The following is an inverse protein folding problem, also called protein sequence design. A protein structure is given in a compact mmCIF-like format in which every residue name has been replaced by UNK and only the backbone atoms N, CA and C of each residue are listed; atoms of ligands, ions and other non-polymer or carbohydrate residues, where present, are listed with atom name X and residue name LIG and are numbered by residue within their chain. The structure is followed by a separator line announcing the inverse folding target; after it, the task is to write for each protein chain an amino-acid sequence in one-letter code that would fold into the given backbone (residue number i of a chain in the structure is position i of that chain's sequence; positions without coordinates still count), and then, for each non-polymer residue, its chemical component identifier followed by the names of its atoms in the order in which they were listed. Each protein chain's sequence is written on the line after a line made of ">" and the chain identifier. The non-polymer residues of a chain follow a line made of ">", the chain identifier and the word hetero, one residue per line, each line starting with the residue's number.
data_IF_183081636188
#
_entry.id   IF_183081636188
#
_cell.length_a   1.000
_cell.length_b   1.000
_cell.length_c   1.000
_cell.angle_alpha   90.00
_cell.angle_beta   90.00
_cell.angle_gamma   90.00
#
_symmetry.space_group_name_H-M   'P 1'
#
loop_
_entity.id
_entity.type
_entity.pdbx_description
1 polymer ?
#
# COMPACT_ATOMS: atom_id res chain seq x y z
N UNK A 1 24.71 25.54 -12.68
CA UNK A 1 24.28 24.97 -11.73
C UNK A 1 25.25 23.83 -11.45
N UNK A 2 24.78 23.73 -9.70
CA UNK A 2 25.58 23.04 -8.78
C UNK A 2 25.37 21.81 -9.08
N UNK A 3 26.95 20.36 -9.54
CA UNK A 3 26.93 19.29 -9.40
C UNK A 3 26.78 18.97 -7.68
N UNK A 4 26.25 17.77 -7.78
CA UNK A 4 26.72 17.37 -6.34
C UNK A 4 27.78 16.26 -6.77
N UNK A 5 28.13 16.22 -5.48
CA UNK A 5 29.64 15.67 -5.07
C UNK A 5 29.07 13.91 -4.65
N UNK A 6 30.36 12.79 -4.53
CA UNK A 6 30.13 11.83 -4.03
C UNK A 6 30.22 11.82 -2.36
N UNK A 7 30.46 12.73 -1.59
CA UNK A 7 30.50 13.15 -0.33
C UNK A 7 28.59 13.09 -0.14
N UNK A 8 28.46 14.34 -1.11
CA UNK A 8 27.00 14.96 -0.58
C UNK A 8 25.72 13.80 -0.72
N UNK A 9 26.02 13.17 -1.86
CA UNK A 9 25.28 11.65 -2.37
C UNK A 9 25.44 10.74 -1.22
N UNK A 10 26.78 10.62 -0.26
CA UNK A 10 26.86 9.38 0.35
C UNK A 10 26.18 9.92 1.76
N UNK A 11 26.29 11.27 1.78
CA UNK A 11 25.72 12.07 3.12
C UNK A 11 23.97 11.49 3.46
N UNK A 12 23.28 11.72 2.55
CA UNK A 12 22.22 11.06 2.12
C UNK A 12 21.28 9.68 3.20
N UNK A 13 22.27 8.82 3.16
CA UNK A 13 22.28 7.56 4.11
C UNK A 13 22.64 7.81 5.73
N UNK A 14 23.03 9.27 6.40
CA UNK A 14 22.90 9.39 7.31
C UNK A 14 21.93 10.35 7.75
N UNK A 15 21.23 10.67 7.15
CA UNK A 15 20.08 11.39 7.57
C UNK A 15 19.07 11.11 8.78
N UNK A 16 18.72 11.77 9.69
CA UNK A 16 17.57 11.22 10.18
C UNK A 16 16.08 11.85 10.22
N UNK A 17 15.14 11.04 10.28
CA UNK A 17 14.15 11.65 10.31
C UNK A 17 13.25 11.43 11.18
N UNK A 18 12.45 12.34 11.75
CA UNK A 18 11.55 12.58 13.09
C UNK A 18 9.88 12.11 12.53
N UNK A 19 9.33 11.03 12.98
CA UNK A 19 8.30 10.37 12.60
C UNK A 19 7.36 10.30 13.96
N UNK A 20 6.12 11.56 13.59
CA UNK A 20 5.02 11.60 14.47
C UNK A 20 4.74 9.77 14.53
N UNK A 21 4.30 9.24 15.80
CA UNK A 21 3.45 8.00 16.04
C UNK A 21 1.98 8.10 16.24
N UNK A 22 1.12 7.66 14.86
CA UNK A 22 0.07 7.71 15.12
C UNK A 22 -1.10 7.47 16.67
N UNK A 23 -1.90 8.23 17.35
CA UNK A 23 -2.25 8.06 18.73
C UNK A 23 -2.90 6.23 18.61
N UNK A 24 -4.10 6.15 18.20
CA UNK A 24 -4.68 4.98 17.79
C UNK A 24 -3.43 3.63 18.04
N UNK A 25 -1.74 4.11 17.70
CA UNK A 25 -0.95 2.78 17.50
C UNK A 25 -0.43 2.53 18.77
N UNK A 26 -0.54 3.56 20.00
CA UNK A 26 -0.56 3.62 20.67
C UNK A 26 -0.75 3.15 22.16
N UNK A 27 -0.64 2.90 23.31
CA UNK A 27 -0.85 2.55 24.51
C UNK A 27 -1.96 3.52 24.73
N UNK A 28 -3.60 2.94 25.72
CA UNK A 28 -4.41 4.08 26.33
C UNK A 28 -3.80 5.07 27.13
N UNK A 29 -3.61 6.12 27.38
CA UNK A 29 -2.92 6.72 28.38
C UNK A 29 -1.48 7.71 27.81
N UNK A 30 -1.25 7.41 26.92
CA UNK A 30 0.17 7.36 26.22
C UNK A 30 -0.17 8.76 24.95
N UNK A 31 -1.04 9.57 25.59
CA UNK A 31 -1.49 10.50 24.09
C UNK A 31 -0.84 12.11 23.65
N UNK A 32 0.47 12.10 24.42
CA UNK A 32 1.11 13.05 23.87
C UNK A 32 2.26 12.37 22.56
N UNK A 33 2.41 12.97 21.95
CA UNK A 33 3.17 13.32 20.31
C UNK A 33 4.16 12.64 20.80
N UNK A 34 3.95 11.12 20.42
CA UNK A 34 5.25 10.32 20.22
C UNK A 34 6.31 10.13 19.35
N UNK A 35 7.36 10.44 19.21
CA UNK A 35 8.39 10.43 17.95
C UNK A 35 9.56 9.69 18.41
N UNK A 36 9.57 9.06 16.69
CA UNK A 36 10.92 7.93 16.85
C UNK A 36 11.83 8.98 15.78
N UNK A 37 13.02 8.13 15.48
CA UNK A 37 13.94 8.96 14.77
C UNK A 37 14.19 7.55 14.06
N UNK A 38 14.23 7.80 12.74
CA UNK A 38 14.44 6.72 11.49
C UNK A 38 15.93 7.52 10.78
N UNK A 39 16.51 6.63 10.22
CA UNK A 39 17.63 6.75 9.16
C UNK A 39 17.04 5.86 7.99
N UNK A 40 17.47 6.25 6.54
CA UNK A 40 17.56 5.67 5.38
C UNK A 40 17.92 4.47 5.44
N UNK A 41 17.71 3.36 4.92
CA UNK A 41 18.12 2.23 4.34
C UNK A 41 18.94 2.65 3.37
N UNK A 42 20.51 2.53 3.72
CA UNK A 42 21.61 1.94 2.36
C UNK A 42 21.44 0.62 1.74
N UNK A 43 22.15 1.00 0.52
CA UNK A 43 21.91 -0.53 -0.34
C UNK A 43 22.50 -1.39 0.49
N UNK A 44 23.61 -1.36 1.24
CA UNK A 44 24.61 -1.65 1.79
C UNK A 44 23.97 -2.54 3.11
N UNK A 45 22.73 -2.09 3.57
CA UNK A 45 22.34 -2.18 4.89
C UNK A 45 21.14 -3.78 3.77
N UNK A 46 20.35 -3.13 2.62
CA UNK A 46 19.20 -4.02 2.48
C UNK A 46 19.83 -5.07 1.53
N UNK A 47 21.09 -5.56 1.04
CA UNK A 47 21.47 -6.54 0.76
C UNK A 47 21.94 -7.68 1.68
N UNK A 48 22.45 -7.10 3.07
CA UNK A 48 22.75 -7.90 4.28
C UNK A 48 21.19 -8.52 4.86
N UNK A 49 20.37 -7.59 4.96
CA UNK A 49 19.06 -7.81 5.31
C UNK A 49 18.70 -9.07 4.52
N UNK A 50 18.57 -9.02 2.86
CA UNK A 50 18.22 -9.84 2.11
C UNK A 50 19.12 -11.26 2.11
N UNK A 51 20.10 -11.02 1.94
CA UNK A 51 20.67 -12.30 2.76
C UNK A 51 20.94 -13.12 3.72
N UNK A 52 20.48 -12.14 5.10
CA UNK A 52 20.18 -12.61 6.25
C UNK A 52 18.49 -13.50 6.51
N UNK A 53 17.75 -12.66 6.11
CA UNK A 53 15.92 -13.46 5.78
C UNK A 53 15.78 -14.18 4.86
N UNK A 54 16.45 -14.47 3.91
CA UNK A 54 16.52 -15.92 2.99
C UNK A 54 15.31 -16.12 2.67
N UNK A 55 14.63 -14.95 2.03
CA UNK A 55 12.96 -15.17 1.75
C UNK A 55 11.95 -15.24 2.96
N UNK A 56 12.41 -14.77 3.97
CA UNK A 56 11.62 -14.74 5.35
C UNK A 56 11.11 -12.83 5.26
N UNK A 57 9.70 -13.04 4.58
CA UNK A 57 9.18 -11.08 5.06
C UNK A 57 9.27 -10.86 6.01
N UNK A 58 8.52 -11.44 7.13
CA UNK A 58 8.83 -11.68 8.84
C UNK A 58 10.18 -10.87 9.28
N UNK A 59 11.09 -11.65 8.65
CA UNK A 59 12.26 -11.65 9.17
C UNK A 59 13.03 -10.48 8.45
N UNK A 60 13.20 -10.19 7.56
CA UNK A 60 13.08 -8.88 6.80
C UNK A 60 12.73 -7.80 7.04
N UNK A 61 11.28 -7.97 7.74
CA UNK A 61 10.37 -6.43 8.30
C UNK A 61 11.36 -6.15 9.64
N UNK A 62 11.64 -7.08 10.77
CA UNK A 62 12.72 -6.87 11.38
C UNK A 62 13.45 -6.68 11.63
N UNK A 63 14.58 -6.83 10.68
CA UNK A 63 15.48 -6.57 10.48
C UNK A 63 15.55 -5.13 9.84
N UNK A 64 14.60 -4.79 9.27
CA UNK A 64 14.75 -3.14 8.77
C UNK A 64 14.31 -2.29 9.70
N UNK A 65 13.40 -2.61 10.72
CA UNK A 65 13.06 -2.03 11.49
C UNK A 65 14.48 -1.73 12.52
N UNK A 66 14.80 -3.42 12.96
CA UNK A 66 15.91 -2.72 14.08
C UNK A 66 17.25 -1.98 13.20
N UNK A 67 17.30 -1.64 11.94
CA UNK A 67 18.44 -1.27 11.38
C UNK A 67 18.57 0.53 11.32
N UNK A 68 16.78 0.78 10.97
CA UNK A 68 16.69 1.89 10.93
C UNK A 68 16.28 2.72 11.55
N UNK A 69 15.69 2.73 12.88
CA UNK A 69 15.64 3.02 14.03
C UNK A 69 16.13 3.44 15.19
N UNK A 70 16.81 4.76 14.98
CA UNK A 70 18.17 5.23 15.66
C UNK A 70 17.85 5.64 17.27
N UNK A 71 16.08 6.45 17.56
CA UNK A 71 15.47 6.03 18.33
C UNK A 71 14.59 6.02 18.52
N UNK A 72 13.64 5.52 20.03
CA UNK A 72 14.70 4.83 20.87
C UNK A 72 14.93 3.58 20.24
N UNK A 73 16.94 2.74 20.35
CA UNK A 73 17.27 1.96 19.91
C UNK A 73 16.62 0.46 20.00
N UNK A 74 16.08 -0.31 19.57
CA UNK A 74 15.40 -1.31 19.79
C UNK A 74 16.63 -2.61 19.28
N UNK A 75 16.67 -3.57 20.44
CA UNK A 75 17.19 -5.04 19.72
C UNK A 75 16.38 -5.62 19.29
N UNK A 76 16.93 -6.79 18.22
CA UNK A 76 16.14 -8.03 17.42
C UNK A 76 14.60 -7.92 18.04
N UNK A 77 15.34 -8.75 19.44
CA UNK A 77 14.07 -9.59 20.13
C UNK A 77 12.63 -8.48 21.36
N UNK A 78 13.17 -6.86 21.10
CA UNK A 78 11.84 -6.24 21.21
C UNK A 78 11.38 -5.82 19.82
N UNK A 79 11.86 -6.02 18.62
CA UNK A 79 11.01 -5.82 17.54
C UNK A 79 10.27 -6.45 17.43
N UNK A 80 10.32 -7.92 17.68
CA UNK A 80 9.48 -8.90 17.32
C UNK A 80 8.44 -9.00 18.58
N UNK A 81 8.65 -8.01 19.50
CA UNK A 81 7.41 -7.98 20.56
C UNK A 81 6.67 -6.60 20.36
N UNK A 82 6.27 -6.24 18.97
CA UNK A 82 5.80 -4.54 18.67
C UNK A 82 4.43 -5.50 18.19
N UNK A 83 3.31 -4.57 18.51
CA UNK A 83 2.11 -4.06 17.78
C UNK A 83 2.23 -4.23 16.50
N UNK A 84 1.51 -5.25 16.02
CA UNK A 84 1.55 -5.56 14.08
C UNK A 84 1.74 -4.07 13.60
N UNK A 85 0.33 -3.47 13.92
CA UNK A 85 0.31 -2.22 13.25
C UNK A 85 1.27 -1.19 13.37
N UNK A 86 2.02 -0.82 14.43
CA UNK A 86 3.06 -0.33 14.98
C UNK A 86 4.15 -0.40 13.86
N UNK A 87 4.91 -1.88 13.99
CA UNK A 87 5.51 -2.99 13.35
C UNK A 87 5.42 -2.28 11.21
N UNK A 88 3.89 -2.66 11.14
CA UNK A 88 3.57 -2.48 9.59
C UNK A 88 3.84 -0.90 9.49
N UNK A 89 3.13 0.30 10.39
CA UNK A 89 3.53 2.06 10.31
C UNK A 89 5.15 2.38 10.11
N UNK A 90 6.25 1.66 10.59
CA UNK A 90 7.11 1.71 10.90
C UNK A 90 8.30 1.37 9.32
N UNK A 91 7.64 -0.14 9.00
CA UNK A 91 7.99 -0.44 7.96
C UNK A 91 7.53 1.04 6.36
N UNK A 92 6.39 0.81 6.53
CA UNK A 92 6.17 2.34 5.51
C UNK A 92 7.07 3.65 5.41
N UNK A 93 7.21 4.06 6.85
CA UNK A 93 8.20 4.88 6.97
C UNK A 93 9.37 4.77 6.42
N UNK A 94 9.73 3.74 6.82
CA UNK A 94 11.16 3.59 6.34
C UNK A 94 11.69 3.34 5.25
N UNK A 95 10.59 2.73 4.31
CA UNK A 95 10.00 2.69 2.55
C UNK A 95 10.24 3.62 2.10
N UNK A 96 9.43 4.94 2.68
CA UNK A 96 9.48 6.16 2.23
C UNK A 96 10.08 6.54 2.16
N UNK A 97 11.48 6.74 3.46
CA UNK A 97 12.63 7.84 3.65
C UNK A 97 13.71 7.21 2.81
N UNK A 98 13.51 5.98 2.67
CA UNK A 98 14.80 5.01 1.76
C UNK A 98 14.44 5.42 0.60
N UNK A 99 13.72 6.21 -0.12
CA UNK A 99 13.07 5.48 -1.94
C UNK A 99 13.16 4.31 -1.95
N UNK A 100 13.30 3.50 -1.48
CA UNK A 100 12.13 2.12 -1.86
C UNK A 100 10.74 1.90 -1.69
N UNK A 101 10.10 2.48 -3.17
CA UNK A 101 8.67 1.72 -3.29
C UNK A 101 8.54 0.07 -2.68
N UNK A 102 8.05 -0.18 -2.02
CA UNK A 102 7.80 -1.49 -2.08
C UNK A 102 6.91 -1.97 -3.47
N UNK A 103 7.25 -2.34 -4.60
CA UNK A 103 6.22 -2.30 -5.65
C UNK A 103 5.48 -3.45 -6.07
N UNK A 104 5.76 -4.31 -4.96
CA UNK A 104 4.90 -5.67 -5.04
C UNK A 104 3.42 -5.37 -4.84
N UNK A 105 3.42 -4.74 -3.81
CA UNK A 105 1.50 -4.39 -3.73
C UNK A 105 1.46 -3.29 -3.73
N UNK A 106 2.20 -2.16 -3.89
CA UNK A 106 1.19 -0.69 -4.61
C UNK A 106 0.42 -1.04 -5.79
N UNK A 107 1.37 -1.33 -6.50
CA UNK A 107 0.51 -1.45 -8.14
C UNK A 107 -0.95 -2.72 -8.18
N UNK A 108 -0.44 -3.80 -6.92
CA UNK A 108 -1.98 -4.80 -7.18
C UNK A 108 -2.80 -3.90 -6.15
N UNK A 109 -2.70 -3.30 -5.52
CA UNK A 109 -3.59 -2.75 -4.33
C UNK A 109 -3.86 -1.45 -5.29
N UNK A 110 -3.42 -1.06 -6.04
CA UNK A 110 -3.52 0.37 -6.85
C UNK A 110 -4.77 -0.91 -8.15
N UNK A 111 -4.51 -1.52 -8.66
CA UNK A 111 -5.45 -1.99 -10.08
C UNK A 111 -6.29 -3.27 -9.28
N UNK A 112 -6.23 -3.53 -8.01
CA UNK A 112 -7.05 -4.22 -7.37
C UNK A 112 -8.66 -3.34 -6.63
N UNK A 113 -8.03 -2.68 -6.12
CA UNK A 113 -8.75 -1.47 -5.60
C UNK A 113 -10.47 -0.87 -6.42
N UNK A 114 -9.85 -0.09 -7.82
CA UNK A 114 -10.54 0.02 -9.06
C UNK A 114 -11.64 -0.70 -9.32
N UNK A 115 -10.99 -2.48 -9.30
CA UNK A 115 -11.87 -3.57 -10.40
C UNK A 115 -12.77 -3.83 -8.85
N UNK A 116 -12.39 -3.84 -7.80
CA UNK A 116 -13.54 -4.05 -6.63
C UNK A 116 -14.60 -3.30 -6.76
N UNK A 117 -14.04 -1.73 -6.81
CA UNK A 117 -14.88 -0.53 -7.07
C UNK A 117 -16.00 -0.70 -7.99
N UNK A 118 -15.39 -0.69 -9.61
CA UNK A 118 -16.29 -1.47 -10.56
C UNK A 118 -17.16 -2.50 -10.38
N UNK A 119 -16.85 -3.37 -9.64
CA UNK A 119 -17.66 -4.76 -9.78
C UNK A 119 -18.90 -4.22 -8.54
N UNK A 120 -18.55 -3.34 -8.09
CA UNK A 120 -19.91 -3.22 -7.07
C UNK A 120 -20.94 -1.98 -7.59
N UNK A 121 -20.16 -1.57 -8.43
CA UNK A 121 -20.57 -0.52 -9.45
C UNK A 121 -21.52 -0.90 -10.26
N UNK A 122 -21.05 -1.62 -10.66
CA UNK A 122 -21.87 -2.91 -11.34
C UNK A 122 -22.99 -3.34 -11.10
N UNK A 123 -22.67 -4.11 -9.73
CA UNK A 123 -23.52 -4.54 -8.88
C UNK A 123 -24.31 -4.11 -9.05
N UNK A 124 -24.60 -2.86 -8.54
CA UNK A 124 -25.79 -1.80 -7.98
C UNK A 124 -26.29 -1.36 -9.16
N UNK A 125 -25.63 -0.92 -10.38
CA UNK A 125 -26.46 -0.11 -11.21
C UNK A 125 -26.98 -1.64 -12.26
N UNK A 126 -26.68 -2.64 -12.51
CA UNK A 126 -27.36 -3.69 -12.80
C UNK A 126 -28.71 -5.16 -12.33
N UNK A 127 -28.26 -4.61 -11.04
CA UNK A 127 -28.92 -5.51 -10.04
C UNK A 127 -28.61 -6.88 -9.76
N UNK A 128 -26.90 -7.33 -10.54
CA UNK A 128 -26.30 -8.56 -10.05
C UNK A 128 -25.80 -8.74 -8.72
N UNK A 129 -25.32 -10.08 -8.48
CA UNK A 129 -24.88 -10.62 -7.55
C UNK A 129 -23.34 -9.85 -7.46
N UNK A 130 -22.27 -9.80 -6.53
CA UNK A 130 -20.86 -9.36 -6.51
C UNK A 130 -20.31 -11.03 -6.97
N UNK A 131 -20.63 -12.28 -6.51
CA UNK A 131 -20.43 -13.34 -7.54
C UNK A 131 -20.74 -13.45 -8.85
N UNK A 132 -21.81 -12.94 -8.91
CA UNK A 132 -21.56 -12.67 -10.54
C UNK A 132 -20.73 -11.82 -11.59
N UNK A 133 -20.45 -10.55 -11.32
CA UNK A 133 -19.40 -9.80 -11.23
C UNK A 133 -18.23 -10.49 -11.34
N UNK A 134 -17.76 -11.14 -10.14
CA UNK A 134 -16.26 -11.58 -10.06
C UNK A 134 -15.97 -13.22 -11.07
N UNK A 135 -16.79 -13.49 -11.57
CA UNK A 135 -16.34 -14.35 -12.60
C UNK A 135 -16.40 -13.77 -13.99
N UNK A 136 -16.19 -12.44 -14.32
CA UNK A 136 -16.02 -11.61 -15.33
C UNK A 136 -14.59 -11.15 -16.12
N UNK A 137 -14.18 -11.77 -17.00
CA UNK A 137 -12.88 -10.66 -17.62
C UNK A 137 -12.76 -9.67 -16.99
N UNK A 138 -11.58 -8.80 -17.01
CA UNK A 138 -11.49 -7.55 -16.95
C UNK A 138 -11.64 -6.85 -18.38
N UNK A 139 -11.99 -7.54 -19.39
CA UNK A 139 -12.16 -6.81 -20.72
C UNK A 139 -13.61 -6.74 -20.59
N UNK A 140 -14.29 -7.52 -20.00
CA UNK A 140 -15.82 -7.48 -19.83
C UNK A 140 -16.00 -6.31 -18.70
N UNK A 141 -15.37 -6.07 -17.92
CA UNK A 141 -15.70 -5.24 -16.63
C UNK A 141 -15.62 -3.89 -17.35
N UNK A 142 -14.29 -3.88 -17.93
CA UNK A 142 -14.08 -2.36 -18.58
C UNK A 142 -15.03 -2.19 -20.07
N UNK A 143 -15.90 -2.54 -20.78
CA UNK A 143 -16.02 -2.92 -21.70
C UNK A 143 -17.73 -2.11 -20.82
N UNK A 144 -18.39 -2.83 -19.94
CA UNK A 144 -19.86 -2.25 -19.03
C UNK A 144 -19.32 -1.11 -18.23
N UNK A 145 -18.06 -0.70 -18.12
CA UNK A 145 -17.77 0.59 -17.39
C UNK A 145 -18.12 1.76 -18.09
N UNK A 146 -17.53 1.83 -20.00
CA UNK A 146 -17.66 2.10 -20.65
C UNK A 146 -19.03 2.44 -21.43
N UNK A 147 -20.28 1.34 -21.29
CA UNK A 147 -21.49 1.69 -22.01
C UNK A 147 -22.37 2.41 -20.46
N UNK A 148 -21.78 2.10 -19.34
CA UNK A 148 -22.62 2.88 -17.69
C UNK A 148 -21.72 4.44 -17.92
N UNK A 149 -20.56 4.67 -18.50
CA UNK A 149 -20.00 6.23 -18.82
C UNK A 149 -20.66 7.04 -20.22
N UNK A 150 -21.06 6.43 -20.89
CA UNK A 150 -21.50 6.67 -22.03
C UNK A 150 -22.80 6.98 -22.01
N UNK A 151 -23.54 6.27 -21.25
CA UNK A 151 -25.16 7.04 -20.29
C UNK A 151 -25.66 8.11 -19.85
N UNK A 152 -24.19 8.15 -18.92
CA UNK A 152 -24.14 9.18 -18.24
C UNK A 152 -24.45 11.07 -18.89
N UNK A 153 -23.47 10.86 -19.69
CA UNK A 153 -23.46 11.81 -20.74
C UNK A 153 -24.52 12.08 -21.77
N UNK A 154 -24.94 10.92 -21.81
CA UNK A 154 -26.59 10.74 -22.75
C UNK A 154 -27.68 11.22 -22.27
N UNK A 155 -27.76 11.31 -20.84
CA UNK A 155 -29.14 11.16 -20.09
C UNK A 155 -28.72 12.28 -19.14
N UNK A 156 -29.05 13.73 -19.94
CA UNK A 156 -29.70 14.98 -18.56
C UNK A 156 -30.87 14.59 -18.53
N UNK A 157 -32.03 14.07 -19.12
CA UNK A 157 -33.35 13.54 -18.51
C UNK A 157 -33.24 12.05 -19.20
N UNK A 158 -34.28 11.94 -18.06
CA UNK A 158 -34.63 10.68 -17.79
C UNK A 158 -33.81 9.24 -16.79
N UNK A 159 -34.27 9.03 -15.98
CA UNK A 159 -33.69 7.90 -14.75
C UNK A 159 -35.25 6.71 -15.38
N UNK A 160 -34.95 5.84 -16.78
CA UNK A 160 -35.28 4.11 -16.19
C UNK A 160 -34.37 3.46 -17.61
N UNK A 161 -34.58 2.02 -16.75
CA UNK A 161 -33.98 0.77 -17.55
C UNK A 161 -32.52 0.42 -18.21
N UNK A 162 -32.27 0.14 -16.81
CA UNK A 162 -31.35 -1.16 -16.92
C UNK A 162 -31.43 -2.37 -16.35
N UNK A 163 -32.28 -2.39 -15.34
CA UNK A 163 -32.39 -3.61 -14.86
C UNK A 163 -33.36 -4.62 -15.89
N UNK A 164 -32.55 -5.80 -15.69
CA UNK A 164 -32.33 -6.56 -16.84
C UNK A 164 -31.89 -6.91 -17.86
N UNK A 165 -30.28 -6.35 -18.12
CA UNK A 165 -29.88 -6.20 -19.01
C UNK A 165 -29.17 -8.05 -18.93
N UNK A 166 -29.42 -8.91 -20.07
CA UNK A 166 -28.70 -10.40 -19.86
C UNK A 166 -27.60 -10.07 -19.40
N UNK A 167 -27.36 -11.11 -18.44
CA UNK A 167 -25.99 -11.38 -18.04
C UNK A 167 -25.23 -12.36 -18.60
N UNK A 168 -24.44 -11.73 -19.88
CA UNK A 168 -23.57 -12.38 -20.39
C UNK A 168 -22.31 -12.89 -19.98
N UNK A 169 -22.65 -13.94 -18.89
CA UNK A 169 -21.38 -14.74 -18.74
C UNK A 169 -20.85 -15.72 -19.42
N UNK A 170 -19.60 -15.81 -19.47
CA UNK A 170 -18.90 -16.75 -20.43
C UNK A 170 -19.67 -18.49 -20.53
N UNK A 171 -20.34 -18.92 -21.33
CA UNK A 171 -20.79 -20.19 -21.50
C UNK A 171 -19.26 -20.99 -21.84
N UNK A 172 -18.62 -21.62 -20.83
CA UNK A 172 -18.02 -23.09 -21.16
C UNK A 172 -16.03 -22.38 -21.52
#
# INVERSE_FOLDING_TARGET
>A
MTTLTAEELLAGGSLTHEIEIPAELMPPGRRTQSTVTLQPLTVRALQRIGKAAREDEELSAALMIQQALVEPPLKFEQVSQLPAGLARFLVEQINAISGIDTPRDALAEHVQAPLAKACFVLAKEFGWTPEEVSGMTIGQILLYLEMAHGNYQANGHSTTALNGAPFMGATA
#
